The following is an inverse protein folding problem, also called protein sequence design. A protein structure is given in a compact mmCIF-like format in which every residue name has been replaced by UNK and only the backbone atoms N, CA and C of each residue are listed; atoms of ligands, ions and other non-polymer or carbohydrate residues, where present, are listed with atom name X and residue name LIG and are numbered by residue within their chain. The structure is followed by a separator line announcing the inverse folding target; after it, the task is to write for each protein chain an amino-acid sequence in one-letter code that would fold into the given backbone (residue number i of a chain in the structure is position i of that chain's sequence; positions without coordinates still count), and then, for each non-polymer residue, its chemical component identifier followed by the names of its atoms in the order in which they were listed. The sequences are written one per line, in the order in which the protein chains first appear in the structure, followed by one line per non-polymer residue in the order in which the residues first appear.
data_IF_834408644571
#
_entry.id   IF_834408644571
#
_cell.length_a   1.000
_cell.length_b   1.000
_cell.length_c   1.000
_cell.angle_alpha   90.00
_cell.angle_beta   90.00
_cell.angle_gamma   90.00
#
_symmetry.space_group_name_H-M   'P 1'
#
loop_
_entity.id
_entity.type
_entity.pdbx_description
1 polymer ?
#
# COMPACT_ATOMS: atom_id res chain seq x y z
N UNK A 1 23.94 -3.62 17.65
CA UNK A 1 24.70 -4.00 16.60
C UNK A 1 23.62 -5.17 15.50
N UNK A 2 22.48 -5.06 14.76
CA UNK A 2 21.68 -5.86 14.22
C UNK A 2 22.37 -4.97 12.70
N UNK A 3 23.12 -5.41 11.80
CA UNK A 3 23.09 -4.75 10.53
C UNK A 3 21.81 -5.13 9.70
N UNK A 4 21.65 -4.88 8.65
CA UNK A 4 20.59 -4.64 7.62
C UNK A 4 20.68 -6.00 7.06
N UNK A 5 19.07 -7.05 7.85
CA UNK A 5 19.11 -8.55 7.23
C UNK A 5 19.06 -8.54 5.97
N UNK A 6 19.88 -9.23 5.45
CA UNK A 6 20.35 -9.54 3.69
C UNK A 6 19.28 -10.80 2.76
N UNK A 7 18.67 -10.40 2.21
CA UNK A 7 17.65 -11.03 1.76
C UNK A 7 17.69 -12.63 1.88
N UNK A 8 19.33 -12.92 1.63
CA UNK A 8 19.56 -14.20 2.36
C UNK A 8 19.50 -14.95 3.79
N UNK A 9 19.07 -13.94 4.49
CA UNK A 9 18.88 -13.98 5.90
C UNK A 9 17.38 -14.52 6.18
N UNK A 10 16.39 -14.04 5.47
CA UNK A 10 15.17 -14.45 5.58
C UNK A 10 14.75 -15.40 4.38
N UNK A 11 15.01 -15.79 3.47
CA UNK A 11 14.80 -16.44 2.55
C UNK A 11 15.73 -18.14 3.55
N UNK A 12 16.50 -18.02 4.67
CA UNK A 12 17.01 -19.40 5.05
C UNK A 12 16.24 -19.64 5.97
N UNK A 13 15.29 -18.40 6.85
CA UNK A 13 14.87 -18.52 8.20
C UNK A 13 13.62 -19.17 7.28
N UNK A 14 12.69 -18.87 6.27
CA UNK A 14 11.68 -19.57 6.04
C UNK A 14 11.91 -20.82 5.23
N UNK A 15 12.68 -21.29 4.68
CA UNK A 15 13.31 -22.47 4.47
C UNK A 15 13.31 -23.64 5.57
N UNK A 16 14.28 -22.92 6.10
CA UNK A 16 14.51 -23.72 7.69
C UNK A 16 13.15 -24.09 8.41
N UNK A 17 12.39 -22.89 8.14
CA UNK A 17 11.00 -23.50 9.11
C UNK A 17 9.72 -24.38 8.59
N UNK A 18 10.41 -23.95 6.89
CA UNK A 18 9.36 -25.28 5.87
C UNK A 18 10.24 -25.99 6.21
N UNK A 19 11.41 -26.94 6.19
CA UNK A 19 11.82 -27.92 6.07
C UNK A 19 11.34 -28.76 7.49
N UNK A 20 11.31 -27.63 8.62
CA UNK A 20 10.84 -28.40 9.79
C UNK A 20 9.67 -28.69 10.23
N UNK A 21 8.47 -28.03 9.45
CA UNK A 21 7.27 -28.21 9.21
C UNK A 21 6.09 -29.19 8.38
N UNK A 22 7.00 -28.50 7.19
CA UNK A 22 6.41 -29.60 6.01
C UNK A 22 7.41 -30.98 5.45
N UNK A 23 8.43 -30.76 5.53
CA UNK A 23 9.71 -31.95 5.14
C UNK A 23 10.30 -31.11 4.09
N UNK A 24 10.49 -31.46 3.33
CA UNK A 24 11.87 -31.20 2.16
C UNK A 24 11.43 -29.71 1.37
N UNK A 25 12.16 -28.89 1.62
CA UNK A 25 11.57 -27.60 0.57
C UNK A 25 12.13 -27.59 -1.13
N UNK A 26 12.38 -28.93 -1.13
CA UNK A 26 13.03 -29.34 -2.95
C UNK A 26 11.74 -28.88 -3.62
N UNK A 27 12.12 -28.06 -4.27
CA UNK A 27 10.53 -27.83 -5.83
C UNK A 27 9.92 -26.67 -5.28
N UNK A 28 10.09 -26.13 -3.91
CA UNK A 28 8.93 -24.67 -3.77
C UNK A 28 9.53 -23.85 -4.39
N UNK A 29 8.84 -23.03 -4.29
CA UNK A 29 8.85 -21.52 -4.85
C UNK A 29 9.14 -20.84 -3.78
N UNK A 30 9.85 -19.86 -3.98
CA UNK A 30 10.60 -18.55 -3.20
C UNK A 30 9.92 -17.66 -3.54
N UNK A 31 9.41 -16.64 -2.70
CA UNK A 31 8.38 -15.31 -3.29
C UNK A 31 8.61 -14.46 -2.29
N UNK A 32 8.40 -13.31 -2.43
CA UNK A 32 9.10 -12.18 -1.81
C UNK A 32 7.59 -10.62 -2.20
N UNK A 33 7.12 -9.78 -1.06
CA UNK A 33 7.13 -8.67 -1.33
C UNK A 33 7.40 -8.06 -0.21
N UNK A 34 7.76 -6.48 -0.46
CA UNK A 34 7.88 -5.89 0.18
C UNK A 34 7.15 -4.95 1.39
N UNK A 35 7.47 -4.47 2.32
CA UNK A 35 6.40 -3.18 2.86
C UNK A 35 7.03 -1.79 2.58
N UNK A 36 6.17 -0.93 3.04
CA UNK A 36 6.28 0.28 1.80
C UNK A 36 6.08 1.98 3.27
N UNK A 37 6.40 2.83 2.53
CA UNK A 37 6.71 3.85 3.13
C UNK A 37 5.36 4.86 2.24
N UNK A 38 4.41 5.87 2.46
CA UNK A 38 4.08 6.86 1.61
C UNK A 38 5.33 8.56 1.68
N UNK A 39 6.08 8.72 0.90
CA UNK A 39 6.21 9.82 0.83
C UNK A 39 5.27 10.99 0.83
N UNK A 40 4.26 10.97 0.47
CA UNK A 40 3.33 12.25 0.73
C UNK A 40 1.79 11.50 0.22
N UNK A 41 1.08 12.03 0.43
CA UNK A 41 -0.49 11.80 -0.02
C UNK A 41 -1.45 10.91 1.18
N UNK A 42 -1.17 10.72 2.65
CA UNK A 42 -1.68 10.25 3.27
C UNK A 42 -3.22 10.53 3.54
N UNK A 43 -3.92 9.82 3.49
CA UNK A 43 -5.47 9.55 3.68
C UNK A 43 -6.10 9.83 2.49
N UNK A 44 -5.49 10.36 1.16
CA UNK A 44 -6.25 10.78 0.31
C UNK A 44 -6.56 9.50 -0.93
N UNK A 45 -6.36 8.01 -0.32
CA UNK A 45 -6.23 7.00 -1.40
C UNK A 45 -7.79 6.79 -1.14
N UNK A 46 -8.38 6.37 -0.03
CA UNK A 46 -10.30 6.06 0.24
C UNK A 46 -11.06 7.68 0.06
N UNK A 47 -10.25 8.95 -0.58
CA UNK A 47 -11.36 10.21 -1.02
C UNK A 47 -10.64 10.06 -2.82
N UNK A 48 -10.14 9.19 -3.71
CA UNK A 48 -10.12 9.20 -4.81
C UNK A 48 -8.58 9.69 -5.18
N UNK A 49 -7.72 10.21 -3.92
CA UNK A 49 -6.97 11.27 -4.36
C UNK A 49 -5.32 10.59 -4.93
N UNK A 50 -4.36 11.41 -4.58
CA UNK A 50 -3.41 10.91 -5.02
C UNK A 50 -2.56 10.28 -4.23
N UNK A 51 -1.41 9.42 -4.06
CA UNK A 51 -0.58 9.09 -3.20
C UNK A 51 0.80 8.71 -3.85
N UNK A 52 1.70 8.94 -2.98
CA UNK A 52 3.18 8.68 -3.68
C UNK A 52 3.74 7.93 -3.08
N UNK A 53 3.93 6.33 -2.74
CA UNK A 53 4.44 5.79 -2.09
C UNK A 53 5.82 4.82 -2.49
N UNK A 54 6.31 4.18 -2.25
CA UNK A 54 8.00 3.87 -2.31
C UNK A 54 8.14 2.81 -1.52
N UNK A 55 8.42 1.31 -2.19
CA UNK A 55 9.05 0.30 -1.43
C UNK A 55 10.27 -0.30 -0.61
N UNK A 56 10.26 -0.48 0.36
CA UNK A 56 11.10 -0.40 1.17
C UNK A 56 12.30 -1.90 1.06
N UNK A 57 13.39 -1.84 1.20
CA UNK A 57 14.29 -2.75 1.69
C UNK A 57 13.88 -4.22 2.35
N UNK A 58 13.00 -3.71 3.45
CA UNK A 58 12.32 -4.53 4.21
C UNK A 58 11.41 -5.16 3.85
N UNK A 59 10.83 -6.48 3.83
CA UNK A 59 9.95 -7.67 3.19
C UNK A 59 9.06 -8.88 3.67
N UNK A 60 8.52 -9.19 3.35
CA UNK A 60 8.11 -10.51 3.87
C UNK A 60 8.04 -11.90 2.33
N UNK A 61 9.19 -12.62 3.13
CA UNK A 61 9.39 -13.75 2.30
C UNK A 61 8.88 -15.13 2.51
N UNK A 62 7.98 -15.63 1.37
CA UNK A 62 7.18 -17.01 1.46
C UNK A 62 7.65 -18.04 0.92
N UNK A 63 8.24 -19.01 1.36
CA UNK A 63 8.57 -20.65 0.93
C UNK A 63 7.20 -21.20 0.74
N UNK A 64 7.09 -21.84 -0.17
CA UNK A 64 5.46 -22.22 -0.26
C UNK A 64 5.37 -23.62 -1.59
N UNK A 65 4.42 -24.40 -1.22
CA UNK A 65 4.61 -25.47 -2.33
C UNK A 65 3.29 -26.14 -2.90
N UNK A 66 2.37 -26.21 -3.59
CA UNK A 66 1.19 -26.53 -3.46
C UNK A 66 0.75 -26.57 -5.25
N UNK A 67 -0.54 -27.13 -5.08
CA UNK A 67 -0.92 -27.54 -6.94
C UNK A 67 -2.78 -27.01 -6.53
N UNK A 68 -3.31 -27.12 -7.61
CA UNK A 68 -4.81 -27.10 -7.67
C UNK A 68 -5.42 -28.39 -7.59
N UNK A 69 -6.37 -29.01 -6.84
CA UNK A 69 -6.53 -30.50 -6.73
C UNK A 69 -8.12 -30.89 -7.51
N UNK A 70 -8.60 -31.84 -8.17
CA UNK A 70 -9.67 -32.09 -7.89
C UNK A 70 -11.11 -31.65 -6.58
N UNK A 71 -11.89 -31.26 -6.96
CA UNK A 71 -12.70 -31.31 -5.80
C UNK A 71 -12.87 -32.55 -5.31
N UNK A 72 -13.24 -33.58 -6.28
CA UNK A 72 -13.48 -35.19 -6.22
C UNK A 72 -12.29 -35.95 -5.05
N UNK A 73 -11.09 -35.16 -5.02
CA UNK A 73 -10.03 -35.44 -4.32
C UNK A 73 -9.81 -34.80 -3.34
N UNK A 74 -10.58 -33.90 -2.79
CA UNK A 74 -10.59 -32.51 -2.31
C UNK A 74 -10.69 -32.53 -0.58
N UNK A 75 -11.36 -34.02 -0.31
CA UNK A 75 -10.94 -34.39 1.45
C UNK A 75 -10.22 -34.35 1.82
N UNK A 76 -8.83 -34.14 1.55
CA UNK A 76 -7.74 -34.47 1.43
C UNK A 76 -6.77 -32.56 1.26
N UNK A 77 -7.28 -32.18 0.29
CA UNK A 77 -7.04 -30.85 0.34
C UNK A 77 -6.96 -29.49 1.29
N UNK A 78 -5.98 -29.41 2.29
CA UNK A 78 -5.91 -28.70 2.98
C UNK A 78 -4.74 -27.61 2.86
N UNK A 79 -4.81 -26.05 2.83
CA UNK A 79 -3.84 -25.07 2.73
C UNK A 79 -2.93 -25.32 4.63
N UNK A 80 -2.01 -25.31 4.87
CA UNK A 80 -1.11 -24.94 5.99
C UNK A 80 -0.12 -24.11 6.20
N UNK A 81 -0.02 -23.01 6.92
CA UNK A 81 0.39 -21.79 7.05
C UNK A 81 1.31 -21.79 8.37
N UNK A 82 2.45 -21.18 8.01
CA UNK A 82 3.33 -20.88 9.91
C UNK A 82 4.45 -19.87 9.37
N UNK A 83 4.77 -18.80 10.20
CA UNK A 83 5.45 -17.88 10.31
C UNK A 83 6.41 -17.99 11.09
N UNK A 84 7.34 -17.39 11.34
CA UNK A 84 8.58 -17.13 12.08
C UNK A 84 8.29 -16.51 13.44
N UNK A 85 7.48 -15.31 13.17
CA UNK A 85 6.30 -14.48 14.38
C UNK A 85 5.45 -15.52 15.29
N UNK A 86 5.19 -16.42 14.50
CA UNK A 86 3.68 -17.07 15.07
C UNK A 86 4.08 -18.87 14.62
N UNK A 87 4.39 -19.30 15.17
CA UNK A 87 5.39 -20.72 15.24
C UNK A 87 4.75 -21.70 15.24
N UNK A 88 3.07 -21.61 15.48
CA UNK A 88 1.65 -22.55 15.41
C UNK A 88 1.48 -22.68 14.24
N UNK A 89 1.59 -24.03 13.23
CA UNK A 89 0.79 -24.67 11.56
C UNK A 89 -0.65 -23.88 11.97
N UNK A 90 -1.15 -23.30 10.97
CA UNK A 90 -2.47 -22.90 10.96
C UNK A 90 -2.98 -23.93 9.97
N UNK A 91 -4.58 -24.64 9.64
CA UNK A 91 -4.64 -25.26 8.74
C UNK A 91 -5.88 -25.01 8.23
N UNK A 92 -6.33 -24.49 7.07
CA UNK A 92 -7.70 -24.56 6.80
C UNK A 92 -8.22 -25.18 5.46
N UNK A 93 -9.32 -25.16 5.05
CA UNK A 93 -9.58 -25.21 3.28
C UNK A 93 -10.04 -24.42 2.76
N UNK A 94 -9.45 -23.95 1.57
CA UNK A 94 -9.84 -23.29 0.74
C UNK A 94 -11.42 -23.26 -0.39
N UNK A 95 -11.87 -23.70 0.77
CA UNK A 95 -13.73 -23.77 -0.40
C UNK A 95 -14.37 -22.55 0.01
N UNK A 96 -15.71 -22.93 -0.70
CA UNK A 96 -16.85 -21.62 -0.49
C UNK A 96 -17.34 -21.38 0.62
N UNK A 97 -17.01 -21.98 2.09
CA UNK A 97 -17.16 -21.82 3.45
C UNK A 97 -16.39 -20.66 3.88
N UNK A 98 -14.91 -20.56 3.06
CA UNK A 98 -13.78 -20.21 3.86
C UNK A 98 -13.98 -19.00 4.65
N UNK A 99 -14.24 -18.72 5.99
CA UNK A 99 -14.08 -17.60 6.46
C UNK A 99 -12.75 -17.30 7.67
N UNK A 100 -12.98 -15.84 7.97
CA UNK A 100 -11.98 -15.48 9.08
C UNK A 100 -12.16 -16.63 10.61
N UNK A 101 -10.80 -16.24 10.88
CA UNK A 101 -10.91 -17.31 12.15
C UNK A 101 -10.59 -16.91 13.68
N UNK A 102 -9.88 -17.52 14.45
CA UNK A 102 -9.88 -16.81 15.74
C UNK A 102 -8.22 -16.15 15.35
N UNK A 103 -7.29 -16.47 14.80
CA UNK A 103 -5.77 -16.49 14.43
C UNK A 103 -6.07 -15.27 13.33
N UNK A 104 -5.92 -14.08 13.76
CA UNK A 104 -5.71 -12.74 13.37
C UNK A 104 -5.17 -12.89 12.14
N UNK A 105 -3.77 -12.65 12.40
CA UNK A 105 -2.62 -12.64 11.36
C UNK A 105 -2.80 -13.59 10.06
N UNK A 106 -3.73 -15.07 10.49
CA UNK A 106 -3.98 -16.23 8.99
C UNK A 106 -4.83 -15.90 8.25
N UNK A 107 -6.07 -14.25 8.76
CA UNK A 107 -7.24 -13.80 8.07
C UNK A 107 -6.85 -13.27 6.81
N UNK A 108 -5.85 -12.64 6.99
CA UNK A 108 -4.72 -11.92 6.12
C UNK A 108 -4.31 -13.04 4.65
N UNK A 109 -4.09 -14.32 5.08
CA UNK A 109 -3.86 -14.87 4.15
C UNK A 109 -5.15 -16.17 3.54
N UNK A 110 -6.14 -16.05 4.47
CA UNK A 110 -7.18 -17.09 4.23
C UNK A 110 -8.17 -15.88 3.00
N UNK A 111 -8.12 -14.17 3.29
CA UNK A 111 -8.52 -13.49 2.34
C UNK A 111 -8.37 -13.50 1.02
N UNK A 112 -7.03 -13.39 0.99
CA UNK A 112 -6.26 -13.58 -0.17
C UNK A 112 -6.47 -15.05 -0.36
N UNK A 113 -6.31 -16.11 -0.43
CA UNK A 113 -7.17 -17.37 -1.21
C UNK A 113 -8.15 -17.71 -1.70
N UNK A 114 -9.41 -16.68 -0.78
CA UNK A 114 -10.55 -16.58 -0.94
C UNK A 114 -11.24 -15.72 -1.80
N UNK A 115 -10.34 -14.97 -1.98
CA UNK A 115 -10.39 -13.86 -3.63
C UNK A 115 -9.86 -14.68 -4.76
N UNK A 116 -8.72 -15.14 -4.60
CA UNK A 116 -8.01 -16.25 -5.63
C UNK A 116 -8.88 -17.23 -6.18
N UNK A 117 -10.04 -17.64 -5.32
CA UNK A 117 -10.68 -19.08 -6.01
C UNK A 117 -11.40 -19.18 -7.35
N UNK A 118 -12.08 -17.05 -7.26
CA UNK A 118 -12.56 -17.13 -8.79
C UNK A 118 -11.27 -17.46 -9.59
N UNK A 119 -9.83 -17.60 -9.71
CA UNK A 119 -9.34 -17.91 -10.61
C UNK A 119 -8.60 -18.95 -10.59
N UNK A 120 -9.46 -20.14 -9.55
CA UNK A 120 -8.85 -21.46 -9.85
C UNK A 120 -10.02 -22.17 -10.74
N UNK A 121 -9.71 -23.32 -11.52
CA UNK A 121 -10.51 -23.49 -12.28
C UNK A 121 -12.15 -24.51 -12.03
N UNK A 122 -13.21 -24.39 -12.33
CA UNK A 122 -14.72 -24.76 -11.62
C UNK A 122 -14.13 -26.60 -11.67
N UNK A 123 -14.46 -26.89 -10.66
CA UNK A 123 -14.49 -28.31 -10.09
C UNK A 123 -13.04 -28.68 -9.73
N UNK A 124 -12.20 -27.75 -9.40
CA UNK A 124 -10.24 -27.82 -8.29
C UNK A 124 -10.48 -27.36 -6.72
N UNK A 125 -9.40 -27.45 -6.44
CA UNK A 125 -9.70 -26.68 -5.56
C UNK A 125 -8.17 -26.43 -4.50
N UNK A 126 -7.45 -25.18 -4.33
CA UNK A 126 -6.20 -25.03 -3.53
C UNK A 126 -5.65 -25.91 -2.26
N UNK A 127 -4.42 -26.29 -3.09
CA UNK A 127 -3.84 -27.05 -2.00
C UNK A 127 -2.54 -26.73 -1.55
N UNK A 128 -2.01 -26.17 -0.04
CA UNK A 128 -0.70 -25.46 -0.37
C UNK A 128 0.05 -26.05 1.42
N UNK A 129 0.97 -25.91 1.52
CA UNK A 129 1.78 -25.70 2.26
C UNK A 129 3.25 -24.45 2.56
N UNK A 130 2.91 -23.52 3.23
CA UNK A 130 4.07 -22.33 2.87
C UNK A 130 4.45 -21.56 4.99
N UNK A 131 5.45 -21.39 4.59
CA UNK A 131 6.46 -20.99 5.15
C UNK A 131 6.91 -19.63 5.29
N UNK A 132 6.24 -18.77 6.27
CA UNK A 132 6.59 -17.08 6.31
C UNK A 132 7.54 -16.58 7.12
N UNK A 133 8.91 -15.63 6.49
CA UNK A 133 9.42 -15.31 7.47
C UNK A 133 9.70 -13.21 6.71
N UNK A 134 9.47 -12.40 8.03
CA UNK A 134 9.65 -10.60 7.52
C UNK A 134 10.13 -10.23 8.10
N UNK A 135 10.92 -9.28 7.92
CA UNK A 135 11.62 -8.19 8.76
C UNK A 135 10.83 -6.75 8.80
N UNK A 136 9.91 -6.83 8.06
CA UNK A 136 9.00 -5.94 8.12
C UNK A 136 8.14 -5.71 9.50
N UNK A 137 8.66 -4.42 10.85
CA UNK A 137 8.05 -4.11 11.75
C UNK A 137 6.34 -4.47 11.60
N UNK A 138 6.30 -5.26 12.45
CA UNK A 138 4.15 -5.30 12.54
C UNK A 138 4.08 -4.38 13.59
N UNK A 139 2.65 -3.50 13.25
CA UNK A 139 1.72 -2.20 13.71
C UNK A 139 3.08 -1.07 13.80
N UNK A 140 4.23 -1.07 13.20
CA UNK A 140 5.05 -0.15 13.03
C UNK A 140 4.46 1.05 11.02
N UNK A 141 3.33 0.85 11.27
CA UNK A 141 2.68 2.02 10.11
C UNK A 141 3.55 1.31 8.35
N UNK A 142 4.28 0.44 8.75
CA UNK A 142 5.54 0.23 7.09
C UNK A 142 4.77 -0.94 6.61
N UNK A 143 3.35 -1.16 6.92
CA UNK A 143 2.59 -1.80 5.37
C UNK A 143 3.24 -3.82 5.33
N UNK A 144 3.08 -4.36 6.61
CA UNK A 144 3.27 -5.38 7.08
C UNK A 144 2.02 -6.49 6.77
N UNK A 145 1.09 -6.34 6.45
CA UNK A 145 -0.46 -6.70 6.04
C UNK A 145 -0.24 -6.86 4.90
N UNK A 146 0.16 -5.63 3.91
CA UNK A 146 0.23 -5.68 2.43
C UNK A 146 1.69 -6.54 1.86
N UNK A 147 2.30 -6.66 3.00
CA UNK A 147 3.51 -7.16 2.22
C UNK A 147 3.58 -8.69 2.40
N UNK A 148 2.86 -9.31 3.30
CA UNK A 148 2.40 -10.64 3.54
C UNK A 148 1.61 -10.80 2.48
N UNK A 149 0.01 -10.37 2.45
CA UNK A 149 -1.40 -10.57 1.12
C UNK A 149 -0.58 -10.78 -0.28
N UNK A 150 0.47 -9.92 -0.42
CA UNK A 150 0.94 -9.86 -1.60
C UNK A 150 2.03 -10.75 -2.37
N UNK A 151 2.52 -10.77 -1.17
CA UNK A 151 4.08 -12.21 -1.16
C UNK A 151 2.97 -13.74 -1.56
N UNK A 152 2.19 -13.83 -0.38
CA UNK A 152 1.02 -15.09 -0.46
C UNK A 152 0.27 -14.91 -1.84
N UNK A 153 -0.21 -13.90 -2.36
CA UNK A 153 -0.91 -13.25 -3.95
C UNK A 153 0.21 -14.06 -5.05
N UNK A 154 1.56 -13.85 -4.81
CA UNK A 154 2.17 -13.80 -5.99
C UNK A 154 2.70 -15.37 -5.76
N UNK A 155 2.87 -16.15 -4.15
CA UNK A 155 3.21 -17.28 -4.56
C UNK A 155 1.95 -18.60 -5.31
N UNK A 156 0.67 -17.87 -4.86
CA UNK A 156 -0.71 -18.45 -5.30
C UNK A 156 -0.83 -18.27 -7.35
N UNK A 157 -0.05 -17.56 -7.52
CA UNK A 157 0.55 -16.86 -9.14
C UNK A 157 1.44 -17.86 -9.53
N UNK A 158 2.44 -18.45 -8.47
CA UNK A 158 2.95 -19.77 -9.35
C UNK A 158 2.57 -21.14 -8.95
N UNK A 159 1.56 -21.66 -7.65
CA UNK A 159 1.16 -22.46 -7.38
C UNK A 159 -0.24 -22.97 -8.89
N UNK A 160 -0.89 -21.61 -9.40
CA UNK A 160 -2.23 -22.07 -10.17
C UNK A 160 -1.60 -21.57 -11.93
N UNK A 161 -0.24 -21.25 -11.53
CA UNK A 161 0.39 -20.38 -12.99
C UNK A 161 -0.73 -19.62 -14.02
N UNK A 162 -1.68 -18.76 -13.20
CA UNK A 162 -2.35 -17.37 -13.50
C UNK A 162 -1.30 -16.70 -12.82
N UNK A 163 -0.74 -15.66 -14.11
CA UNK A 163 0.13 -14.70 -13.85
C UNK A 163 -0.25 -13.69 -13.91
N UNK A 164 -0.36 -12.87 -13.59
CA UNK A 164 -0.35 -11.36 -14.15
C UNK A 164 0.89 -9.99 -14.38
N UNK A 165 0.60 -9.33 -14.94
CA UNK A 165 1.77 -8.22 -15.09
C UNK A 165 1.18 -6.99 -15.23
N UNK A 166 2.02 -5.83 -15.08
CA UNK A 166 1.74 -4.51 -15.49
C UNK A 166 0.23 -3.93 -14.59
N UNK A 167 -0.38 -3.29 -15.33
CA UNK A 167 -2.09 -2.80 -14.96
C UNK A 167 -2.94 -3.64 -14.48
N UNK A 168 -2.55 -5.28 -15.15
CA UNK A 168 -3.66 -6.23 -14.65
C UNK A 168 -3.16 -6.93 -13.48
N UNK A 169 -2.07 -6.22 -13.13
CA UNK A 169 -1.16 -6.84 -11.57
C UNK A 169 -1.85 -6.06 -10.28
N UNK A 170 -2.08 -4.60 -11.21
CA UNK A 170 -2.21 -3.82 -10.29
C UNK A 170 -3.80 -4.03 -9.79
N UNK A 171 -4.64 -4.08 -10.85
CA UNK A 171 -6.17 -4.58 -10.54
C UNK A 171 -6.63 -5.48 -10.30
N UNK A 172 -5.65 -6.64 -10.30
CA UNK A 172 -6.07 -8.38 -9.98
C UNK A 172 -5.34 -8.87 -8.50
N UNK A 173 -4.09 -8.39 -8.70
CA UNK A 173 -3.36 -8.62 -7.23
C UNK A 173 -3.88 -7.96 -6.20
N UNK A 174 -3.29 -6.49 -6.72
CA UNK A 174 -3.45 -5.86 -5.20
C UNK A 174 -5.15 -5.15 -5.12
N UNK A 175 -5.92 -4.92 -6.04
CA UNK A 175 -7.17 -4.34 -5.63
C UNK A 175 -8.11 -5.81 -5.08
N UNK A 176 -8.05 -6.72 -6.43
CA UNK A 176 -9.33 -7.62 -6.28
C UNK A 176 -9.18 -8.92 -5.58
N UNK A 177 -7.66 -9.02 -4.90
CA UNK A 177 -7.48 -10.11 -3.92
C UNK A 177 -6.73 -9.33 -2.67
N UNK A 178 -5.71 -8.45 -2.49
CA UNK A 178 -5.00 -8.22 -1.41
C UNK A 178 -6.05 -7.22 -0.60
N UNK A 179 -6.65 -5.85 -1.25
CA UNK A 179 -7.25 -4.95 -0.56
C UNK A 179 -8.66 -5.69 -0.35
N UNK A 180 -9.46 -6.38 -1.44
CA UNK A 180 -10.23 -6.94 -0.97
C UNK A 180 -10.26 -8.18 0.89
N UNK A 181 -9.58 -8.61 0.51
CA UNK A 181 -8.65 -9.08 1.62
C UNK A 181 -8.93 -8.58 2.95
N UNK A 182 -8.31 -7.60 2.81
CA UNK A 182 -8.49 -6.46 4.00
C UNK A 182 -10.04 -6.24 4.28
N UNK A 183 -10.69 -5.66 3.66
CA UNK A 183 -11.92 -5.40 3.60
C UNK A 183 -13.26 -6.47 4.20
N UNK A 184 -12.78 -7.55 3.72
CA UNK A 184 -13.80 -9.06 4.17
C UNK A 184 -13.51 -9.91 4.86
N UNK A 185 -12.04 -10.02 5.24
CA UNK A 185 -11.58 -10.68 6.23
C UNK A 185 -11.16 -10.16 7.53
N UNK A 186 -10.39 -8.97 7.41
CA UNK A 186 -9.96 -7.99 8.53
C UNK A 186 -10.95 -6.97 8.73
N UNK A 187 -11.91 -6.79 8.11
CA UNK A 187 -12.81 -5.55 8.45
C UNK A 187 -11.75 -4.05 8.55
N UNK A 188 -10.98 -3.91 7.69
CA UNK A 188 -10.24 -2.86 7.17
C UNK A 188 -10.75 -2.09 6.17
N UNK A 189 -11.24 -0.58 6.32
CA UNK A 189 -11.88 0.03 5.35
C UNK A 189 -10.69 0.70 4.43
N UNK A 190 -9.52 -0.09 4.36
CA UNK A 190 -8.52 0.38 3.88
C UNK A 190 -8.05 1.15 2.16
N UNK A 191 -8.01 2.26 2.13
CA UNK A 191 -7.33 2.42 0.31
C UNK A 191 -6.47 1.85 -0.45
N UNK A 192 -6.29 1.69 -1.57
CA UNK A 192 -4.96 0.84 -2.23
C UNK A 192 -3.43 0.95 -2.64
N UNK A 193 -3.64 1.83 -1.97
CA UNK A 193 -1.93 2.27 -2.15
C UNK A 193 -0.75 1.25 -1.17
N UNK A 194 -0.87 0.95 -0.52
CA UNK A 194 -0.39 -0.33 0.54
C UNK A 194 0.13 -1.58 -0.83
N UNK A 195 -0.96 -2.30 -0.64
CA UNK A 195 -0.97 -3.40 -2.39
C UNK A 195 -0.31 -2.91 -3.33
N UNK A 196 -0.75 -1.64 -3.99
CA UNK A 196 -0.39 -1.20 -4.90
C UNK A 196 1.17 -1.16 -5.22
N UNK A 197 2.07 -0.58 -4.04
CA UNK A 197 3.19 0.01 -4.27
C UNK A 197 4.19 -1.50 -3.69
N UNK A 198 3.03 -2.55 -3.14
CA UNK A 198 4.04 -3.44 -2.38
C UNK A 198 4.01 -4.73 -3.59
N UNK A 199 2.95 -4.62 -4.44
CA UNK A 199 3.12 -5.04 -5.68
C UNK A 199 3.86 -4.62 -6.96
N UNK A 200 4.18 -3.52 -7.49
CA UNK A 200 4.24 -2.58 -8.37
C UNK A 200 5.47 -1.89 -8.57
N UNK A 201 5.72 -1.57 -6.85
CA UNK A 201 7.32 -1.04 -7.49
C UNK A 201 8.35 -1.49 -7.93
N UNK A 202 9.20 -0.25 -8.66
CA UNK A 202 10.33 -0.59 -9.38
C UNK A 202 11.55 0.02 -8.72
N UNK A 203 12.70 -0.46 -8.25
CA UNK A 203 13.87 -0.05 -7.58
C UNK A 203 14.35 1.74 -8.04
N UNK A 204 14.87 2.23 -7.42
CA UNK A 204 14.85 3.21 -7.61
C UNK A 204 13.91 4.75 -8.04
N UNK A 205 12.37 4.38 -7.57
CA UNK A 205 11.41 5.01 -8.06
C UNK A 205 10.36 5.29 -7.36
N UNK A 206 9.78 5.95 -7.13
CA UNK A 206 8.72 6.19 -6.63
C UNK A 206 7.18 5.97 -7.39
N UNK A 207 5.84 5.91 -6.41
CA UNK A 207 4.77 5.47 -7.67
C UNK A 207 4.07 6.49 -7.34
N UNK A 208 3.30 7.14 -8.69
CA UNK A 208 2.50 8.00 -8.12
C UNK A 208 1.32 7.61 -8.59
N UNK A 209 0.57 7.50 -7.65
CA UNK A 209 -1.24 6.63 -7.50
C UNK A 209 -2.31 7.56 -8.16
N UNK A 210 -3.20 7.42 -8.97
CA UNK A 210 -4.34 8.04 -8.85
C UNK A 210 -5.21 6.95 -8.38
N UNK A 211 -5.61 7.06 -7.14
CA UNK A 211 -6.87 5.96 -6.60
C UNK A 211 -8.57 5.95 -7.16
N UNK A 212 -8.52 6.99 -7.71
CA UNK A 212 -9.54 6.70 -8.00
C UNK A 212 -9.81 6.28 -9.22
N UNK A 213 -9.32 6.25 -10.62
CA UNK A 213 -8.77 5.44 -11.81
C UNK A 213 -8.20 3.77 -11.54
N UNK A 214 -7.36 3.83 -10.42
CA UNK A 214 -6.30 3.12 -10.28
C UNK A 214 -5.23 3.42 -11.52
N UNK A 215 -5.04 4.20 -12.07
CA UNK A 215 -3.70 4.55 -12.81
C UNK A 215 -2.16 5.52 -12.32
N UNK A 216 -1.36 4.84 -12.93
CA UNK A 216 -0.29 5.09 -11.71
C UNK A 216 1.05 5.39 -12.84
N UNK A 217 1.90 5.79 -12.33
CA UNK A 217 3.13 6.04 -12.99
C UNK A 217 4.41 6.01 -11.87
N UNK A 218 5.57 5.49 -12.84
CA UNK A 218 6.64 5.26 -11.80
C UNK A 218 7.79 7.05 -12.08
N UNK A 219 7.78 7.26 -10.59
CA UNK A 219 8.59 8.99 -10.52
C UNK A 219 9.81 8.56 -9.92
N UNK A 220 10.75 8.72 -11.25
CA UNK A 220 12.51 8.26 -10.96
C UNK A 220 13.04 9.14 -9.74
N UNK A 221 13.53 8.34 -8.84
CA UNK A 221 13.71 8.59 -7.18
C UNK A 221 15.53 7.73 -7.36
N UNK A 222 16.66 8.29 -8.11
CA UNK A 222 17.09 6.91 -8.44
C UNK A 222 18.74 7.63 -7.88
N UNK A 223 18.66 9.09 -7.30
CA UNK A 223 19.79 10.21 -7.22
C UNK A 223 20.83 9.70 -6.01
N UNK A 224 21.80 9.34 -6.46
CA UNK A 224 22.87 8.36 -5.12
C UNK A 224 23.13 9.12 -4.11
N UNK A 225 23.30 10.42 -3.92
CA UNK A 225 23.21 11.50 -3.31
C UNK A 225 22.14 11.37 -2.00
N UNK A 226 20.94 11.22 -2.38
CA UNK A 226 20.24 11.35 -1.75
C UNK A 226 19.51 9.77 -1.24
N UNK A 227 18.83 9.87 0.12
CA UNK A 227 18.74 8.31 1.18
C UNK A 227 17.29 8.82 1.37
N UNK A 228 16.45 8.46 2.18
CA UNK A 228 15.31 7.77 2.88
C UNK A 228 16.08 7.89 4.39
N UNK A 229 15.52 8.45 5.92
CA UNK A 229 15.31 7.99 6.88
C UNK A 229 14.30 7.47 7.51
N UNK A 230 13.89 6.59 7.88
CA UNK A 230 12.70 5.76 8.59
C UNK A 230 13.05 5.96 9.83
N UNK A 231 11.86 6.54 10.89
CA UNK A 231 12.02 6.27 12.58
C UNK A 231 11.29 5.49 12.77
N UNK A 232 11.31 4.74 13.54
CA UNK A 232 9.93 4.22 14.17
C UNK A 232 9.83 4.52 15.79
N UNK A 233 8.90 4.87 15.65
CA UNK A 233 8.50 6.29 17.14
C UNK A 233 8.57 4.63 18.45
N UNK A 234 8.05 3.32 17.98
CA UNK A 234 7.93 2.55 19.00
C UNK A 234 6.59 2.49 19.21
N UNK A 235 5.89 3.81 18.98
CA UNK A 235 4.47 3.86 19.72
C UNK A 235 3.09 3.12 18.26
N UNK A 236 2.66 2.36 19.58
CA UNK A 236 1.45 1.22 18.57
C UNK A 236 0.33 2.12 19.88
N UNK A 237 -0.62 2.54 18.90
CA UNK A 237 -2.24 2.97 19.29
C UNK A 237 -2.89 1.54 19.33
N UNK A 238 -3.63 1.03 20.37
CA UNK A 238 -4.77 -0.26 20.26
C UNK A 238 -6.00 0.63 20.09
N UNK A 239 -6.24 1.81 19.27
CA UNK A 239 -7.61 1.72 19.14
C UNK A 239 -6.99 2.89 17.25
N UNK A 240 -6.19 2.28 17.06
CA UNK A 240 -5.83 2.82 15.44
C UNK A 240 -6.93 2.52 14.17
N UNK A 241 -7.41 1.55 14.60
CA UNK A 241 -8.41 0.98 13.61
C UNK A 241 -10.00 2.06 13.68
N UNK A 242 -9.97 1.90 15.13
CA UNK A 242 -11.44 2.83 15.09
C UNK A 242 -11.43 4.28 15.17
N UNK A 243 -10.48 4.64 15.44
CA UNK A 243 -10.12 6.50 15.02
C UNK A 243 -9.63 6.70 13.52
N UNK A 244 -8.93 5.20 12.59
CA UNK A 244 -9.14 5.73 11.34
C UNK A 244 -10.30 5.81 10.80
N UNK A 245 -11.37 5.03 10.69
CA UNK A 245 -12.57 4.62 10.36
C UNK A 245 -13.38 5.50 11.04
N UNK A 246 -13.05 6.78 11.79
CA UNK A 246 -13.46 7.67 12.26
C UNK A 246 -13.39 8.82 10.90
N UNK A 247 -12.00 8.73 10.74
CA UNK A 247 -11.67 9.71 9.90
C UNK A 247 -11.96 9.65 8.54
N UNK A 248 -12.15 8.63 7.98
CA UNK A 248 -13.62 7.95 6.62
C UNK A 248 -14.42 8.33 6.65
N UNK A 249 -15.53 8.55 8.04
CA UNK A 249 -17.01 8.98 7.96
C UNK A 249 -16.74 10.34 7.84
N UNK A 250 -15.81 11.23 8.75
CA UNK A 250 -15.55 12.61 8.63
C UNK A 250 -15.33 12.90 7.02
N UNK A 251 -14.29 12.12 6.35
CA UNK A 251 -14.54 12.56 4.87
C UNK A 251 -15.48 12.05 4.01
N UNK A 252 -16.47 11.42 4.24
CA UNK A 252 -17.74 11.33 3.91
C UNK A 252 -18.18 12.25 3.74
N UNK A 253 -18.96 12.59 5.34
CA UNK A 253 -19.75 13.92 5.76
C UNK A 253 -19.14 14.87 5.57
N UNK A 254 -18.16 15.49 5.43
CA UNK A 254 -17.59 16.71 4.20
C UNK A 254 -18.11 16.56 2.87
N UNK A 255 -18.12 15.21 2.25
CA UNK A 255 -18.53 15.25 1.02
C UNK A 255 -20.29 15.19 1.01
N UNK A 256 -21.12 15.39 1.79
CA UNK A 256 -22.00 15.72 2.24
C UNK A 256 -22.44 17.09 1.89
N UNK A 257 -21.76 17.67 3.18
CA UNK A 257 -21.49 19.07 3.16
C UNK A 257 -21.49 19.78 2.32
N UNK A 258 -20.55 19.55 1.27
CA UNK A 258 -20.12 19.86 0.21
C UNK A 258 -21.01 19.99 -1.22
N UNK A 259 -21.83 18.70 -0.99
CA UNK A 259 -22.89 18.37 -2.01
C UNK A 259 -23.85 18.89 -2.33
N UNK A 260 -24.34 19.63 -0.91
CA UNK A 260 -25.35 20.93 -0.97
C UNK A 260 -25.45 22.19 -1.64
N UNK A 261 -24.23 22.46 -1.68
CA UNK A 261 -23.79 23.71 -2.97
C UNK A 261 -23.23 22.94 -4.11
N UNK A 262 -22.80 22.31 -4.20
CA UNK A 262 -21.96 21.57 -5.22
C UNK A 262 -22.20 19.92 -5.46
N UNK A 263 -23.83 20.07 -6.26
CA UNK A 263 -23.83 18.38 -6.29
C UNK A 263 -23.39 17.43 -7.11
N UNK A 264 -22.06 17.79 -7.94
CA UNK A 264 -21.26 17.14 -8.66
C UNK A 264 -20.23 16.21 -7.98
N UNK A 265 -19.71 16.66 -6.70
CA UNK A 265 -19.14 15.99 -5.67
C UNK A 265 -19.17 14.72 -5.64
N UNK A 266 -18.65 13.96 -5.71
CA UNK A 266 -18.50 12.71 -5.06
C UNK A 266 -17.71 11.85 -3.96
N UNK A 267 -16.44 12.68 -4.17
CA UNK A 267 -15.53 12.34 -3.66
C UNK A 267 -14.49 13.54 -3.40
N UNK A 268 -13.85 13.85 -2.01
CA UNK A 268 -12.88 14.98 -1.53
C UNK A 268 -12.29 15.51 -2.58
N UNK A 269 -11.62 14.35 -3.84
CA UNK A 269 -10.94 14.81 -5.05
C UNK A 269 -11.94 16.03 -5.61
N UNK A 270 -12.72 16.05 -5.87
CA UNK A 270 -13.56 16.62 -6.75
C UNK A 270 -13.70 17.82 -6.14
N UNK A 271 -13.32 17.94 -4.74
CA UNK A 271 -13.70 19.87 -4.25
C UNK A 271 -12.56 20.48 -4.60
N UNK A 272 -12.56 22.02 -4.63
CA UNK A 272 -11.64 22.82 -4.75
C UNK A 272 -11.46 23.28 -3.06
N UNK A 273 -10.63 23.69 -2.67
CA UNK A 273 -10.15 24.47 -1.85
C UNK A 273 -10.82 26.14 -0.96
N UNK A 274 -12.00 26.53 -2.36
CA UNK A 274 -12.27 27.42 -2.37
C UNK A 274 -13.94 27.20 -1.71
N UNK A 275 -14.25 26.04 -1.96
CA UNK A 275 -15.72 25.29 -1.65
C UNK A 275 -15.52 24.60 -0.45
N UNK A 276 -14.59 24.25 0.14
CA UNK A 276 -13.98 23.87 1.60
C UNK A 276 -14.15 24.98 2.67
N UNK A 277 -14.10 26.05 1.98
CA UNK A 277 -13.72 27.22 2.58
C UNK A 277 -15.18 28.29 2.87
N UNK A 278 -16.11 27.89 2.10
CA UNK A 278 -17.20 28.34 1.82
C UNK A 278 -18.38 27.27 2.91
N UNK A 279 -17.53 26.21 3.05
CA UNK A 279 -18.36 25.46 4.42
C UNK A 279 -17.85 26.43 5.81
N UNK A 280 -16.52 26.62 5.65
CA UNK A 280 -16.22 26.95 7.30
C UNK A 280 -16.90 28.45 7.61
N UNK A 281 -17.12 29.17 6.71
CA UNK A 281 -18.11 30.21 6.75
C UNK A 281 -18.72 29.84 7.83
N UNK A 282 -19.95 28.71 7.35
CA UNK A 282 -21.09 28.31 7.95
C UNK A 282 -20.79 27.61 9.25
N UNK A 283 -19.53 27.12 9.68
CA UNK A 283 -19.25 26.66 10.59
C UNK A 283 -19.08 27.87 11.80
N UNK A 284 -18.76 29.27 11.43
CA UNK A 284 -18.36 30.49 12.54
C UNK A 284 -19.93 30.80 12.91
N UNK A 285 -20.89 30.52 12.19
CA UNK A 285 -22.59 30.89 12.58
C UNK A 285 -23.08 29.64 13.32
N UNK A 286 -23.01 28.50 13.12
CA UNK A 286 -23.31 27.50 14.21
C UNK A 286 -22.00 26.73 14.90
N UNK A 287 -20.94 27.41 15.38
CA UNK A 287 -19.95 27.21 16.10
C UNK A 287 -19.99 26.56 17.39
N UNK A 288 -21.38 25.80 17.72
CA UNK A 288 -21.25 24.94 18.67
C UNK A 288 -21.76 23.37 18.37
N UNK A 289 -20.76 23.26 17.21
CA UNK A 289 -21.25 21.88 17.09
C UNK A 289 -18.87 21.34 16.28
N UNK A 290 -19.18 20.48 17.50
CA UNK A 290 -17.65 20.40 16.98
C UNK A 290 -17.78 19.06 16.04
N UNK A 291 -18.50 18.64 15.63
CA UNK A 291 -18.26 17.43 14.59
C UNK A 291 -18.04 18.53 13.18
N UNK A 292 -19.12 19.72 12.84
CA UNK A 292 -18.94 20.54 11.74
C UNK A 292 -17.01 21.18 12.00
N UNK A 293 -16.56 21.55 12.89
CA UNK A 293 -15.35 21.59 12.58
C UNK A 293 -14.13 20.74 12.29
N UNK A 294 -14.60 19.20 12.37
CA UNK A 294 -13.70 18.49 12.24
C UNK A 294 -14.16 18.29 10.65
N UNK A 295 -14.96 18.69 10.04
CA UNK A 295 -15.30 17.79 8.76
C UNK A 295 -14.70 19.14 7.73
N UNK A 296 -14.88 20.37 8.43
CA UNK A 296 -14.22 21.25 7.58
C UNK A 296 -12.13 21.25 7.75
N UNK A 297 -11.85 20.66 8.39
CA UNK A 297 -10.24 20.45 8.68
C UNK A 297 -9.84 19.34 7.76
N UNK A 298 -10.79 18.15 7.76
CA UNK A 298 -10.55 16.81 7.27
C UNK A 298 -10.72 17.10 5.43
N UNK A 299 -11.62 17.97 5.31
CA UNK A 299 -11.69 18.28 3.58
C UNK A 299 -10.58 19.51 3.21
N UNK A 300 -10.10 20.10 4.04
CA UNK A 300 -8.70 21.33 3.91
C UNK A 300 -7.67 19.91 3.98
N UNK A 301 -7.68 19.38 4.59
CA UNK A 301 -6.10 18.47 4.00
C UNK A 301 -6.31 17.73 2.98
N UNK A 302 -7.30 17.02 2.61
CA UNK A 302 -7.27 16.11 1.63
C UNK A 302 -7.18 16.89 0.75
N UNK A 303 -7.99 17.80 0.19
CA UNK A 303 -8.02 18.90 -1.19
C UNK A 303 -6.78 19.73 -1.25
N UNK A 304 -5.61 19.86 0.02
CA UNK A 304 -4.55 20.67 -0.31
C UNK A 304 -3.24 19.28 -0.14
N UNK A 305 -3.39 18.21 0.23
CA UNK A 305 -2.58 16.98 0.44
C UNK A 305 -2.46 16.85 -1.23
N UNK A 306 -3.40 16.29 -1.67
CA UNK A 306 -3.71 15.81 -3.40
C UNK A 306 -2.70 16.80 -4.33
N UNK A 307 -3.09 18.41 -3.81
CA UNK A 307 -2.27 19.19 -4.89
C UNK A 307 -0.69 19.33 -4.28
N UNK A 308 -0.41 19.22 -2.95
CA UNK A 308 1.27 19.08 -2.65
C UNK A 308 1.89 17.61 -3.10
N UNK A 309 0.79 16.61 -3.46
CA UNK A 309 1.37 15.40 -3.94
C UNK A 309 2.13 15.39 -5.34
N UNK A 310 1.26 15.89 -6.27
CA UNK A 310 1.33 16.51 -7.44
C UNK A 310 2.29 17.43 -7.91
N UNK A 311 2.49 17.99 -6.98
CA UNK A 311 3.67 19.07 -6.39
C UNK A 311 5.04 18.31 -6.57
N UNK A 312 5.03 17.56 -5.65
CA UNK A 312 6.26 16.93 -4.91
C UNK A 312 6.62 15.92 -6.02
N UNK A 313 5.50 15.49 -6.85
CA UNK A 313 5.72 14.23 -8.09
C UNK A 313 6.46 15.46 -9.45
N UNK A 314 6.02 16.56 -9.16
CA UNK A 314 6.62 17.33 -10.34
C UNK A 314 8.47 17.69 -9.96
N UNK A 315 8.61 18.22 -8.75
CA UNK A 315 9.48 18.70 -8.14
C UNK A 315 10.46 17.08 -8.09
N UNK A 316 10.17 16.28 -7.97
CA UNK A 316 11.03 14.79 -7.96
C UNK A 316 11.73 14.93 -9.39
N UNK A 317 10.77 14.78 -10.46
CA UNK A 317 10.82 15.07 -12.08
C UNK A 317 12.28 15.57 -12.04
N UNK A 318 12.25 16.65 -11.54
CA UNK A 318 13.16 18.38 -11.93
C UNK A 318 14.28 17.80 -11.19
N UNK A 319 14.29 16.95 -9.77
CA UNK A 319 15.26 17.05 -8.53
C UNK A 319 15.81 17.58 -8.13
N UNK A 320 14.04 18.30 -7.85
CA UNK A 320 14.12 20.02 -6.89
C UNK A 320 14.13 19.07 -5.23
N UNK A 321 14.75 18.98 -4.41
CA UNK A 321 14.65 18.35 -3.17
C UNK A 321 14.36 19.46 -2.45
N UNK A 322 14.90 20.41 -2.28
CA UNK A 322 13.79 21.52 -1.64
C UNK A 322 12.38 21.80 -1.25
N UNK A 323 12.28 22.17 -3.21
CA UNK A 323 10.49 22.03 -2.91
C UNK A 323 9.50 20.54 -1.94
N UNK A 324 10.31 19.50 -2.77
CA UNK A 324 9.95 18.18 -2.28
C UNK A 324 9.93 18.06 -0.50
N UNK A 325 10.62 18.37 -0.38
CA UNK A 325 10.62 18.58 1.43
C UNK A 325 10.12 19.89 2.02
N UNK A 326 10.03 20.82 1.45
CA UNK A 326 8.72 21.67 1.61
C UNK A 326 7.40 21.06 1.66
N UNK A 327 7.14 20.61 0.90
CA UNK A 327 5.62 19.68 0.46
C UNK A 327 5.70 18.88 1.23
N UNK A 328 6.64 17.82 2.14
CA UNK A 328 7.62 16.85 3.30
C UNK A 328 6.69 17.67 4.52
N UNK A 329 7.28 18.84 4.55
CA UNK A 329 7.08 19.32 6.38
C UNK A 329 5.53 20.13 5.73
N UNK A 330 4.92 20.56 4.84
CA UNK A 330 3.54 21.19 4.74
C UNK A 330 2.47 19.83 4.97
N UNK A 331 2.78 19.05 4.82
CA UNK A 331 1.88 17.75 4.74
C UNK A 331 2.20 17.33 6.22
N UNK A 332 3.16 17.06 6.86
CA UNK A 332 3.06 16.86 8.29
C UNK A 332 2.35 17.93 9.04
N UNK A 333 2.84 19.38 8.78
CA UNK A 333 1.83 20.37 9.58
C UNK A 333 0.46 20.36 9.32
N UNK A 334 -0.44 19.73 8.14
CA UNK A 334 -1.69 19.42 7.91
C UNK A 334 -2.46 17.92 8.57
N UNK A 335 -1.18 17.10 8.77
CA UNK A 335 -1.60 15.87 9.06
C UNK A 335 -1.91 15.96 10.77
N UNK A 336 -0.90 16.86 11.55
CA UNK A 336 -0.93 17.38 13.12
C UNK A 336 -1.87 18.19 13.31
N UNK A 337 -2.58 19.22 12.37
CA UNK A 337 -3.39 20.47 12.57
C UNK A 337 -4.49 20.17 12.06
N UNK A 338 -4.56 19.86 11.11
CA UNK A 338 -6.23 19.56 10.01
C UNK A 338 -6.56 18.06 10.62
N UNK A 339 -5.95 17.24 9.95
CA UNK A 339 -6.20 15.67 9.77
C UNK A 339 -6.41 14.62 11.40
N UNK A 340 -5.35 15.74 12.13
CA UNK A 340 -5.36 15.23 13.92
C UNK A 340 -4.76 13.64 13.96
N UNK A 341 -3.61 13.38 13.55
CA UNK A 341 -3.43 12.14 13.57
C UNK A 341 -2.17 11.92 13.58
N UNK A 342 -0.87 13.02 14.06
CA UNK A 342 0.02 12.65 14.35
C UNK A 342 -0.05 13.04 15.66
N UNK A 343 1.14 12.80 16.55
CA UNK A 343 1.14 12.33 18.28
C UNK A 343 2.21 13.24 18.82
N UNK A 344 2.69 13.37 19.87
CA UNK A 344 3.88 14.06 20.41
C UNK A 344 4.92 13.52 20.02
N UNK A 345 5.41 12.38 20.17
CA UNK A 345 6.38 11.53 19.64
C UNK A 345 6.79 11.46 18.16
N UNK A 346 6.26 11.38 17.42
CA UNK A 346 5.50 11.88 15.85
C UNK A 346 6.45 13.59 15.51
N UNK A 347 5.71 13.73 16.20
CA UNK A 347 6.20 15.78 16.00
C UNK A 347 7.32 15.88 16.52
N UNK A 348 8.13 14.84 17.54
CA UNK A 348 9.45 15.07 18.36
C UNK A 348 10.56 14.71 17.16
N UNK A 349 10.20 13.66 16.73
CA UNK A 349 10.91 13.02 15.54
C UNK A 349 11.32 13.57 14.19
N UNK A 350 10.02 14.35 14.29
CA UNK A 350 9.89 15.12 12.62
C UNK A 350 11.41 16.18 13.39
N UNK A 351 10.99 17.54 14.37
CA UNK A 351 11.36 18.11 14.77
C UNK A 351 12.91 18.06 15.16
N UNK A 352 13.52 17.10 15.58
CA UNK A 352 14.72 16.87 15.62
C UNK A 352 15.28 16.45 13.71
N UNK A 353 14.98 15.91 13.32
CA UNK A 353 15.23 15.44 12.24
C UNK A 353 15.27 16.81 11.21
N UNK A 354 13.86 17.28 10.82
CA UNK A 354 14.43 18.73 10.19
C UNK A 354 15.27 20.28 11.00
N UNK A 355 15.86 19.48 12.34
CA UNK A 355 17.04 20.43 12.86
C UNK A 355 18.06 20.31 12.96
N UNK A 356 18.58 19.07 11.96
CA UNK A 356 19.61 18.65 11.27
C UNK A 356 20.18 18.84 10.08
N UNK A 357 21.41 19.18 9.81
CA UNK A 357 21.74 19.74 8.57
C UNK A 357 22.33 18.37 7.72
N UNK A 358 21.76 19.28 6.21
CA UNK A 358 21.11 17.98 5.30
C UNK A 358 19.96 17.63 5.28
N UNK A 359 19.02 17.63 6.36
CA UNK A 359 17.51 17.00 5.86
C UNK A 359 17.13 18.15 5.30
N UNK A 360 16.65 17.81 3.58
CA UNK A 360 15.32 18.35 3.06
C UNK A 360 14.09 18.38 3.77
N UNK A 361 13.20 17.54 4.11
CA UNK A 361 12.16 17.51 4.81
C UNK A 361 11.74 16.33 5.30
N UNK A 362 10.94 15.93 6.75
CA UNK A 362 10.69 15.46 7.26
C UNK A 362 9.11 14.87 7.81
N UNK A 363 8.57 14.01 7.49
CA UNK A 363 7.00 13.99 7.71
C UNK A 363 6.93 12.62 8.55
N UNK A 364 5.74 12.70 9.47
CA UNK A 364 4.58 11.30 9.70
C UNK A 364 4.52 10.44 8.73
N UNK A 365 4.28 9.38 8.44
CA UNK A 365 4.04 8.34 7.44
C UNK A 365 2.95 7.39 7.53
N UNK A 366 1.80 6.70 6.91
CA UNK A 366 1.01 5.78 7.23
C UNK A 366 -0.31 6.58 7.64
N UNK A 367 -1.11 5.73 8.63
CA UNK A 367 -2.43 5.97 9.32
C UNK A 367 -2.55 7.19 10.38
N UNK A 368 -1.09 7.20 10.81
CA UNK A 368 -0.77 8.09 12.03
C UNK A 368 -1.14 7.21 13.43
N UNK A 369 -1.43 8.18 14.34
CA UNK A 369 -1.76 7.81 15.92
C UNK A 369 -0.11 6.33 16.53
N UNK A 370 0.73 6.96 15.94
CA UNK A 370 1.82 6.37 16.38
C UNK A 370 2.75 5.56 14.83
N UNK A 371 3.57 5.03 14.88
CA UNK A 371 4.73 3.97 13.83
C UNK A 371 5.49 4.93 13.16
N UNK A 372 5.99 6.07 12.00
CA UNK A 372 6.62 6.11 11.53
C UNK A 372 6.50 7.56 10.91
N UNK A 373 8.12 8.19 10.83
CA UNK A 373 8.38 9.47 10.15
C UNK A 373 8.91 8.66 8.92
N UNK A 374 9.20 9.47 7.68
CA UNK A 374 9.66 9.43 6.61
C UNK A 374 10.34 10.79 6.47
N UNK A 375 11.90 10.76 6.33
CA UNK A 375 12.94 12.12 6.13
C UNK A 375 13.54 11.91 4.86
N UNK A 376 13.60 12.67 3.96
CA UNK A 376 14.29 13.18 3.12
C UNK A 376 15.89 13.24 3.09
N UNK A 377 17.18 13.37 3.07
CA UNK A 377 18.13 13.73 3.29
C UNK A 377 19.29 13.71 2.36
N UNK A 378 20.67 14.43 2.64
CA UNK A 378 21.47 14.12 2.03
C UNK A 378 22.02 12.53 2.56
N UNK A 379 22.48 11.73 1.68
CA UNK A 379 23.38 10.08 1.81
C UNK A 379 24.22 11.01 3.10
N UNK A 380 25.21 11.72 2.77
CA UNK A 380 26.09 12.74 3.69
C UNK A 380 25.99 12.99 4.73
N UNK A 381 24.86 12.54 5.51
CA UNK A 381 23.79 13.43 6.42
C UNK A 381 23.40 12.44 7.03
N UNK A 382 23.16 11.17 6.41
CA UNK A 382 22.57 10.54 7.12
C UNK A 382 22.52 9.50 8.41
N UNK A 383 23.75 8.99 8.90
CA UNK A 383 24.87 8.94 9.43
C UNK A 383 24.26 9.45 11.04
N UNK A 384 24.67 10.60 10.97
CA UNK A 384 24.70 11.62 11.68
C UNK A 384 22.97 11.98 12.49
N UNK A 385 21.78 11.92 11.22
CA UNK A 385 20.78 11.51 11.48
C UNK A 385 20.44 10.37 12.34
N UNK A 386 20.24 9.71 12.13
CA UNK A 386 20.31 8.00 13.28
C UNK A 386 21.02 8.33 14.25
N UNK A 387 21.97 8.94 14.56
CA UNK A 387 22.35 9.17 16.16
C UNK A 387 21.80 10.34 16.64
N UNK A 388 21.59 11.26 16.24
CA UNK A 388 20.98 12.02 16.40
C UNK A 388 19.18 12.09 16.93
N UNK A 389 18.83 11.35 16.08
CA UNK A 389 17.10 11.10 16.18
C UNK A 389 17.08 9.91 17.39
N UNK A 390 17.87 8.63 17.68
CA UNK A 390 17.92 8.03 18.56
C UNK A 390 18.23 8.39 19.87
N UNK A 391 19.48 9.42 20.05
CA UNK A 391 19.75 9.93 21.58
C UNK A 391 18.35 11.42 21.68
N UNK A 392 18.44 12.02 20.76
CA UNK A 392 17.40 12.98 20.96
C UNK A 392 15.81 12.66 21.47
N UNK A 393 15.87 11.56 20.67
CA UNK A 393 14.34 11.21 20.68
C UNK A 393 14.14 10.77 22.06
N UNK A 394 15.69 9.91 22.37
CA UNK A 394 15.19 9.08 23.81
C UNK A 394 14.68 9.73 25.15
N UNK A 395 15.95 11.17 24.98
CA UNK A 395 16.43 12.29 25.56
C UNK A 395 14.74 12.76 26.26
N UNK A 396 13.90 13.06 25.35
CA UNK A 396 12.69 13.93 25.20
C UNK A 396 11.91 13.19 25.29
N UNK A 397 11.51 11.90 25.38
CA UNK A 397 10.26 11.17 25.09
C UNK A 397 10.58 10.19 26.27
N UNK A 398 11.96 9.33 26.46
CA UNK A 398 12.07 8.38 27.24
C UNK A 398 11.39 7.36 26.30
N UNK A 399 11.32 6.98 24.92
CA UNK A 399 11.10 6.22 24.59
C UNK A 399 12.41 5.79 23.33
N UNK A 400 12.68 4.76 22.41
CA UNK A 400 13.40 4.43 22.14
C UNK A 400 12.95 4.43 20.74
N UNK A 401 13.47 4.65 19.87
CA UNK A 401 13.20 4.61 18.22
C UNK A 401 14.14 3.80 17.29
N UNK A 402 13.72 2.77 16.54
CA UNK A 402 14.42 2.28 15.69
C UNK A 402 14.61 2.93 13.90
N UNK A 403 15.73 2.90 13.88
CA UNK A 403 15.76 4.06 12.61
C UNK A 403 16.32 3.31 11.43
N UNK A 404 16.49 3.26 10.58
CA UNK A 404 17.08 2.49 9.24
C UNK A 404 17.30 4.15 7.61
N UNK A 405 18.48 2.87 7.17
CA UNK A 405 18.68 3.97 6.10
C UNK A 405 17.98 3.29 5.12
N UNK A 406 17.02 3.77 3.90
CA UNK A 406 16.39 2.86 2.89
C UNK A 406 16.51 4.27 1.61
N UNK A 407 16.28 3.53 0.38
CA UNK A 407 16.19 3.50 -0.93
C UNK A 407 14.99 3.12 -1.97
N UNK A 408 14.32 3.12 -2.67
CA UNK A 408 13.04 2.50 -3.25
C UNK A 408 13.79 0.95 -3.85
N UNK A 409 13.21 0.67 -3.54
CA UNK A 409 13.07 -1.20 -3.88
C UNK A 409 12.45 -2.10 -4.65
N UNK A 410 12.52 -2.66 -5.37
CA UNK A 410 11.17 -3.56 -6.10
C UNK A 410 10.23 -4.08 -5.41
N UNK A 411 9.22 -4.37 -5.94
CA UNK A 411 8.11 -4.73 -5.35
C UNK A 411 7.84 -6.09 -5.36
N UNK A 412 7.22 -6.94 -5.43
CA UNK A 412 6.50 -8.40 -5.61
C UNK A 412 7.34 -8.98 -6.38
N UNK A 413 7.66 -9.87 -5.97
CA UNK A 413 8.61 -11.30 -7.21
C UNK A 413 8.93 -12.84 -7.06
N UNK A 414 9.22 -13.35 -7.87
CA UNK A 414 9.58 -14.23 -7.67
C UNK A 414 11.00 -14.64 -7.23
N UNK A 415 11.69 -15.00 -6.09
CA UNK A 415 13.20 -15.21 -6.04
C UNK A 415 13.79 -16.52 -6.78
N UNK A 416 12.82 -17.53 -6.44
CA UNK A 416 12.90 -19.29 -6.87
C UNK A 416 12.04 -19.51 -7.40
N UNK A 417 11.29 -19.90 -8.84
CA UNK A 417 10.14 -20.45 -9.48
C UNK A 417 9.77 -21.56 -8.96
N UNK A 418 8.53 -22.10 -8.83
CA UNK A 418 7.90 -23.28 -8.35
C UNK A 418 8.25 -24.33 -9.62
N UNK A 419 8.97 -25.40 -9.12
CA UNK A 419 9.15 -26.48 -9.93
C UNK A 419 8.11 -27.21 -10.25
N UNK A 420 7.21 -27.76 -11.27
CA UNK A 420 6.23 -27.97 -11.42
C UNK A 420 6.39 -29.24 -11.82
N UNK A 421 6.03 -30.37 -11.38
CA UNK A 421 5.59 -31.76 -11.66
C UNK A 421 4.57 -31.77 -13.31
N UNK A 422 5.48 -31.52 -13.85
CA UNK A 422 4.23 -31.43 -15.15
C UNK A 422 3.29 -33.14 -15.36
N UNK A 423 2.22 -32.67 -15.28
CA UNK A 423 0.84 -32.82 -15.64
C UNK A 423 -0.51 -32.00 -15.27
N UNK A 424 -0.83 -31.42 -15.78
CA UNK A 424 -1.89 -31.10 -16.60
C UNK A 424 -2.28 -30.54 -18.44
N UNK A 425 -2.89 -31.32 -19.10
CA UNK A 425 -2.99 -30.45 -20.16
C UNK A 425 -3.32 -29.13 -21.32
N UNK A 426 -2.37 -28.36 -21.59
CA UNK A 426 -2.43 -27.25 -21.74
C UNK A 426 -3.64 -26.43 -22.68
N UNK A 427 -4.75 -27.20 -22.85
CA UNK A 427 -5.60 -26.74 -23.71
C UNK A 427 -7.30 -26.35 -23.14
N UNK A 428 -7.16 -26.13 -21.85
CA UNK A 428 -8.68 -26.14 -21.57
C UNK A 428 -8.51 -24.83 -20.39
N UNK A 429 -7.59 -24.36 -19.94
CA UNK A 429 -6.93 -23.53 -18.89
C UNK A 429 -6.68 -21.85 -19.70
N UNK A 430 -6.20 -22.16 -20.93
CA UNK A 430 -6.18 -20.92 -21.49
C UNK A 430 -7.21 -20.52 -22.18
N UNK A 431 -8.38 -21.04 -22.68
CA UNK A 431 -9.63 -20.51 -23.17
C UNK A 431 -10.39 -20.10 -22.68
N UNK A 432 -10.33 -20.21 -21.20
CA UNK A 432 -11.49 -19.39 -20.13
C UNK A 432 -10.84 -18.10 -19.57
N UNK A 433 -9.33 -17.90 -19.40
CA UNK A 433 -8.88 -16.70 -19.27
C UNK A 433 -8.80 -15.93 -20.43
N UNK A 434 -8.87 -16.06 -21.07
CA UNK A 434 -8.46 -15.53 -22.65
C UNK A 434 -9.90 -14.97 -23.14
N UNK A 435 -11.44 -15.98 -22.65
CA UNK A 435 -12.57 -15.12 -23.26
C UNK A 435 -12.88 -14.43 -22.30
N UNK A 436 -12.80 -14.38 -20.60
CA UNK A 436 -13.22 -13.14 -19.89
C UNK A 436 -12.14 -11.79 -20.14
N UNK A 437 -11.09 -11.57 -20.14
CA UNK A 437 -10.12 -10.58 -20.88
C UNK A 437 -10.52 -9.67 -21.93
N UNK A 438 -10.87 -10.51 -23.20
CA UNK A 438 -11.70 -10.04 -24.19
C UNK A 438 -12.27 -9.41 -24.04
N UNK A 439 -13.59 -9.28 -23.32
CA UNK A 439 -14.75 -8.94 -23.01
C UNK A 439 -14.36 -7.66 -21.71
N UNK A 440 -13.42 -7.60 -21.14
CA UNK A 440 -13.29 -6.40 -20.53
C UNK A 440 -12.29 -5.37 -20.97
N UNK A 441 -11.90 -5.89 -22.09
CA UNK A 441 -10.32 -4.95 -22.97
C UNK A 441 -11.24 -4.20 -23.83
N UNK A 442 -12.50 -5.07 -24.18
CA UNK A 442 -13.85 -4.29 -25.23
C UNK A 442 -14.60 -3.03 -24.70
N UNK A 443 -14.69 -3.18 -23.29
CA UNK A 443 -15.52 -2.34 -22.84
C UNK A 443 -14.78 -1.41 -22.35
N UNK A 444 -13.48 -0.89 -22.72
CA UNK A 444 -12.56 0.18 -22.32
C UNK A 444 -11.84 0.37 -23.27
N UNK A 445 -12.03 -0.16 -24.46
CA UNK A 445 -11.65 0.56 -26.09
C UNK A 445 -12.85 1.21 -26.67
N UNK A 446 -14.36 0.88 -26.21
CA UNK A 446 -14.89 1.33 -26.72
C UNK A 446 -15.91 2.84 -25.94
N UNK A 447 -15.28 2.83 -24.73
CA UNK A 447 -15.41 4.31 -24.29
C UNK A 447 -14.51 5.15 -24.72
N UNK A 448 -13.03 4.73 -24.83
CA UNK A 448 -11.91 5.91 -25.05
C UNK A 448 -12.14 6.33 -26.74
N UNK A 449 -12.90 5.38 -27.70
CA UNK A 449 -12.90 5.40 -29.33
C UNK A 449 -14.21 6.45 -28.99
N UNK A 450 -15.11 6.52 -28.34
CA UNK A 450 -16.76 6.84 -28.35
C UNK A 450 -16.16 8.83 -28.13
N UNK A 451 -14.93 9.29 -27.10
CA UNK A 451 -14.31 10.59 -26.82
C UNK A 451 -13.43 10.71 -27.79
N UNK A 452 -12.76 10.23 -28.61
CA UNK A 452 -12.26 10.39 -29.62
C UNK A 452 -12.79 11.23 -31.38
N UNK A 453 -14.15 10.83 -31.29
CA UNK A 453 -14.76 11.45 -32.86
C UNK A 453 -15.50 12.21 -32.58
N UNK A 454 -15.55 13.23 -31.56
CA UNK A 454 -16.50 15.03 -30.86
C UNK A 454 -15.39 15.91 -31.09
N UNK A 455 -14.63 16.11 -31.59
CA UNK A 455 -13.97 17.63 -31.75
C UNK A 455 -13.75 17.75 -33.04
N UNK A 456 -14.02 19.26 -32.92
CA UNK A 456 -13.97 20.23 -34.46
C UNK A 456 -13.80 20.03 -35.75
N UNK A 457 -15.29 20.94 -36.28
CA UNK A 457 -15.84 21.18 -37.24
C UNK A 457 -15.13 22.73 -37.19
N UNK A 458 -14.01 23.51 -37.72
CA UNK A 458 -13.79 24.75 -37.37
C UNK A 458 -14.19 25.07 -39.25
N UNK A 459 -15.18 25.59 -39.66
CA UNK A 459 -15.25 26.24 -40.84
C UNK A 459 -14.71 27.53 -40.90
N UNK A 460 -13.74 27.63 -41.75
CA UNK A 460 -13.02 29.09 -42.84
C UNK A 460 -13.84 29.40 -43.50
N UNK A 461 -14.31 30.55 -43.09
CA UNK A 461 -15.18 31.55 -44.42
C UNK A 461 -14.16 32.97 -44.41
N UNK A 462 -13.13 32.72 -45.59
CA UNK A 462 -12.93 34.45 -46.15
C UNK A 462 -13.58 34.92 -46.75
N UNK A 463 -13.72 36.16 -46.66
CA UNK A 463 -14.04 37.42 -47.77
C UNK A 463 -13.50 38.28 -47.25
N UNK A 464 -12.29 38.65 -48.06
CA UNK A 464 -12.10 40.20 -48.82
C UNK A 464 -13.35 41.11 -48.51
N UNK A 465 -13.08 42.03 -47.99
CA UNK A 465 -12.52 43.59 -48.30
C UNK A 465 -12.16 44.42 -47.54
#
# INVERSE_FOLDING_TARGET
MAGPSSSGDLTSMATGLFEASFGSSAGCAVVQAPGRVNLIGEHTDYNGGFVMPLALGKKTVVVGRGSVVPKEQASSAVCRIISTDAPEVVSFKADENLKPGEVEWANYIKGVVAAFRSDVPEGYELSFDAAIASDVPLGGGLSSSAALEVSVATLLEEITGVKVSGVEKALRQAKLRCQWSDHNFMNVPCGIMDQFVSALAEAGSTLLVDCRTNAFETVPLDDPDVVFVIANSGIRHRNASGAYGERVQQCKDAVEAIKKRHPRVEQLRDASLAWVLEIESEVDEKARDRHFCFVFKRARHVVTEDRRTLCCAMALRRKDYNIVGACMSESHASLRDDYEVSISELDSLVSIAMGTQGVYGSRMTGGGFGGCTVTLVKREAAEGLLTKLREEYLAETGNSCDCVVTSPCDGAGVIVPLRRRLRVSKSTAVRAAAAAVALAVCAVTVAVAARSKGGCAVRAHGHVR
#
